data_IF_254453121617
#
_entry.id   IF_254453121617
#
_cell.length_a   1.000
_cell.length_b   1.000
_cell.length_c   1.000
_cell.angle_alpha   90.00
_cell.angle_beta   90.00
_cell.angle_gamma   90.00
#
_symmetry.space_group_name_H-M   'P 1'
#
loop_
_entity.id
_entity.type
_entity.pdbx_description
1 polymer ?
#
# COMPACT_ATOMS: atom_id res chain seq x y z
N UNK A 1 -7.40 5.37 -11.58
CA UNK A 1 -6.56 5.07 -10.41
C UNK A 1 -7.76 3.72 -9.85
N UNK A 2 -6.83 2.85 -9.19
CA UNK A 2 -7.70 1.48 -8.57
C UNK A 2 -6.94 1.14 -7.15
N UNK A 3 -7.83 0.19 -6.48
CA UNK A 3 -6.99 0.41 -5.04
C UNK A 3 -5.86 -0.65 -5.28
N UNK A 4 -4.95 -0.76 -4.66
CA UNK A 4 -3.63 -1.44 -4.82
C UNK A 4 -4.27 -2.75 -4.42
N UNK A 5 -4.86 -2.99 -3.70
CA UNK A 5 -5.27 -4.67 -3.64
C UNK A 5 -6.10 -5.55 -5.31
N UNK A 6 -6.08 -4.54 -6.26
CA UNK A 6 -6.52 -4.63 -7.57
C UNK A 6 -5.27 -4.65 -8.78
N UNK A 7 -4.11 -4.82 -8.03
CA UNK A 7 -3.16 -5.04 -9.00
C UNK A 7 -2.08 -5.81 -8.32
N UNK A 8 -1.37 -6.13 -9.58
CA UNK A 8 -0.30 -7.72 -9.86
C UNK A 8 0.47 -7.59 -8.89
N UNK A 9 0.95 -8.93 -7.99
CA UNK A 9 1.96 -9.45 -7.52
C UNK A 9 3.15 -8.83 -8.59
N UNK A 10 4.21 -7.61 -7.68
CA UNK A 10 5.59 -7.64 -8.44
C UNK A 10 5.57 -6.60 -9.45
N UNK A 11 4.20 -5.85 -9.62
CA UNK A 11 4.26 -5.00 -10.17
C UNK A 11 4.59 -3.34 -9.14
N UNK A 12 5.13 -2.94 -9.70
CA UNK A 12 5.87 -1.50 -9.07
C UNK A 12 4.81 -0.45 -9.25
N UNK A 13 3.73 0.12 -8.57
CA UNK A 13 2.44 1.41 -8.47
C UNK A 13 2.70 2.52 -8.36
N UNK A 14 2.85 3.89 -8.78
CA UNK A 14 2.89 5.07 -8.06
C UNK A 14 1.43 5.08 -7.44
N UNK A 15 1.93 5.35 -6.23
CA UNK A 15 0.90 5.87 -4.71
C UNK A 15 0.38 7.22 -5.34
N UNK A 16 -1.27 6.95 -5.31
CA UNK A 16 -1.95 8.75 -6.13
C UNK A 16 -2.29 9.53 -5.45
N UNK A 17 -2.29 8.62 -3.94
CA UNK A 17 -3.86 8.96 -2.98
C UNK A 17 -3.74 7.72 -1.57
N UNK A 18 -3.59 8.44 -0.98
CA UNK A 18 -4.25 7.08 0.28
C UNK A 18 -5.63 7.68 1.29
N UNK A 19 -6.22 6.77 1.36
CA UNK A 19 -7.79 7.40 2.01
C UNK A 19 -7.67 6.66 3.09
N UNK A 20 -8.98 6.96 3.93
CA UNK A 20 -9.28 6.48 4.85
C UNK A 20 -8.68 7.61 6.03
N UNK A 21 -9.51 7.30 7.29
CA UNK A 21 -9.15 8.59 8.42
C UNK A 21 -7.52 9.08 8.68
N UNK A 22 -7.11 10.07 9.20
CA UNK A 22 -6.27 10.99 9.67
C UNK A 22 -5.19 10.32 10.14
N UNK A 23 -5.54 9.22 11.18
CA UNK A 23 -4.89 8.31 11.90
C UNK A 23 -4.99 7.31 10.73
N UNK A 24 -4.95 6.45 10.12
CA UNK A 24 -4.65 5.70 9.25
C UNK A 24 -3.67 6.05 7.79
N UNK A 25 -3.57 7.19 7.59
CA UNK A 25 -3.32 8.03 6.74
C UNK A 25 -1.71 8.18 7.24
N UNK A 26 -1.76 8.71 8.50
CA UNK A 26 -0.44 9.17 9.26
C UNK A 26 0.26 7.84 9.32
N UNK A 27 -0.44 6.67 9.32
CA UNK A 27 0.15 5.65 10.28
C UNK A 27 1.01 4.62 8.44
N UNK A 28 0.21 4.82 7.48
CA UNK A 28 0.76 4.60 6.18
C UNK A 28 1.72 5.36 5.71
N UNK A 29 1.49 6.83 5.89
CA UNK A 29 3.24 7.17 6.15
C UNK A 29 4.25 7.34 6.56
N UNK A 30 4.47 6.81 7.76
CA UNK A 30 5.07 6.44 8.65
C UNK A 30 5.95 5.21 8.38
N UNK A 31 5.10 4.34 7.70
CA UNK A 31 5.67 3.24 7.44
C UNK A 31 6.21 3.60 5.76
N UNK A 32 6.27 4.55 4.96
CA UNK A 32 6.68 5.08 4.23
C UNK A 32 5.90 5.17 2.84
N UNK A 33 4.70 4.72 2.77
CA UNK A 33 3.39 5.21 2.06
C UNK A 33 2.53 6.30 2.04
N UNK A 34 3.19 6.68 0.60
CA UNK A 34 2.97 8.26 0.35
C UNK A 34 2.27 9.09 -0.97
N UNK A 35 1.35 9.51 -0.93
CA UNK A 35 1.04 10.07 -2.74
C UNK A 35 2.37 10.50 -3.17
N UNK A 36 3.14 10.04 -4.35
CA UNK A 36 3.89 10.32 -4.89
C UNK A 36 5.05 9.91 -4.85
N UNK A 37 5.20 8.49 -3.95
CA UNK A 37 5.86 7.55 -3.97
C UNK A 37 5.82 6.40 -4.51
N UNK A 38 6.53 5.01 -4.60
CA UNK A 38 6.09 4.05 -5.15
C UNK A 38 5.59 2.56 -4.49
N UNK A 39 5.30 1.59 -4.42
CA UNK A 39 4.73 0.56 -3.81
C UNK A 39 4.36 -0.30 -4.64
N UNK A 40 5.32 -1.60 -4.52
CA UNK A 40 4.93 -3.44 -5.34
C UNK A 40 4.29 -4.52 -4.11
N UNK A 41 3.38 -4.72 -4.43
CA UNK A 41 2.74 -6.03 -3.97
C UNK A 41 3.45 -7.02 -4.21
N UNK A 42 4.03 -7.75 -2.85
CA UNK A 42 5.10 -8.82 -3.02
C UNK A 42 4.17 -10.19 -2.81
N UNK A 43 3.18 -10.09 -2.31
CA UNK A 43 1.91 -11.23 -1.73
C UNK A 43 1.11 -11.15 -0.97
N UNK A 44 0.24 -12.18 -0.81
CA UNK A 44 -0.98 -11.52 -0.12
C UNK A 44 -0.76 -13.02 0.89
N UNK A 45 -0.82 -12.48 2.19
CA UNK A 45 -0.86 -14.11 3.33
C UNK A 45 -2.21 -13.59 4.04
N UNK A 46 -3.68 -14.61 3.81
CA UNK A 46 -4.52 -14.33 4.68
C UNK A 46 -5.06 -12.92 4.63
N UNK A 47 -5.25 -12.28 5.67
CA UNK A 47 -5.86 -10.71 5.62
C UNK A 47 -5.12 -9.86 5.29
N UNK A 48 -3.62 -9.73 5.12
CA UNK A 48 -2.62 -9.63 5.20
C UNK A 48 -2.45 -9.33 3.39
N UNK A 49 -1.06 -7.99 3.42
CA UNK A 49 -0.83 -7.84 2.16
C UNK A 49 0.84 -7.49 2.32
N UNK A 50 1.28 -8.35 1.78
CA UNK A 50 2.82 -7.76 2.18
C UNK A 50 3.61 -6.95 0.64
N UNK A 51 3.91 -5.78 0.80
CA UNK A 51 4.24 -4.87 0.36
C UNK A 51 5.37 -4.18 0.34
N UNK A 52 6.37 -3.75 -0.69
CA UNK A 52 7.36 -3.25 -1.12
C UNK A 52 7.53 -2.04 -0.80
N UNK A 53 7.90 -1.27 -0.05
CA UNK A 53 7.82 0.48 -0.20
C UNK A 53 9.54 1.11 0.01
N UNK A 54 10.29 1.11 -1.04
CA UNK A 54 11.27 1.67 -0.69
C UNK A 54 12.16 0.15 -0.53
N UNK A 55 13.35 -0.18 0.02
CA UNK A 55 13.84 -1.02 0.57
C UNK A 55 13.62 -1.86 1.85
N UNK A 56 12.11 -1.52 2.22
CA UNK A 56 11.77 -2.12 2.86
C UNK A 56 10.42 -3.26 2.78
N UNK A 57 10.32 -4.37 3.53
CA UNK A 57 9.03 -5.17 3.31
C UNK A 57 8.12 -5.10 4.68
N UNK A 58 7.07 -4.68 4.26
CA UNK A 58 5.88 -4.54 5.35
C UNK A 58 4.58 -5.14 4.95
N UNK A 59 4.48 -5.42 6.72
CA UNK A 59 3.02 -6.53 6.32
C UNK A 59 1.82 -5.26 6.24
N UNK A 60 0.29 -5.33 5.62
CA UNK A 60 -0.44 -4.35 6.07
C UNK A 60 -1.40 -4.68 5.71
N UNK A 61 -3.22 -4.67 6.81
CA UNK A 61 -3.85 -5.29 6.35
C UNK A 61 -4.62 -4.91 4.80
N UNK A 62 -5.57 -6.34 4.66
CA UNK A 62 -6.37 -5.56 3.29
C UNK A 62 -6.97 -4.36 3.36
N UNK A 63 -7.60 -4.13 4.44
CA UNK A 63 -8.50 -3.30 5.01
C UNK A 63 -7.39 -1.94 4.23
N UNK A 64 -6.28 -1.94 5.11
CA UNK A 64 -5.70 -0.62 4.45
C UNK A 64 -5.15 -0.53 3.20
N UNK A 65 -4.65 -1.83 2.32
CA UNK A 65 -4.38 -1.89 1.26
C UNK A 65 -5.49 -0.98 -0.10
N UNK A 66 -6.64 -1.32 0.51
CA UNK A 66 -7.62 -1.16 -0.36
C UNK A 66 -7.85 0.67 0.05
N UNK A 67 -7.08 1.38 0.97
CA UNK A 67 -7.18 2.98 0.90
C UNK A 67 -6.28 3.32 0.16
N UNK A 68 -5.07 2.37 -0.37
CA UNK A 68 -3.95 3.37 -0.79
C UNK A 68 -3.94 2.63 -2.72
N UNK A 69 -4.74 4.18 -3.28
CA UNK A 69 -5.00 4.38 -4.86
C UNK A 69 -3.61 4.64 -5.79
N UNK A 70 -3.98 3.66 -6.43
CA UNK A 70 -3.10 3.76 -7.16
C UNK A 70 -2.93 4.20 -9.02
#
# INVERSE_FOLDING_TARGET
MMPLTLTDAGEENMIRKVGGSPEVKKHLEDLGIAAGGTVTVISTIGGNVIVKVKEARIAISKEMASKIMV
#
